data_IF_603346568419
#
_entry.id   IF_603346568419
#
_cell.length_a   1.000
_cell.length_b   1.000
_cell.length_c   1.000
_cell.angle_alpha   90.00
_cell.angle_beta   90.00
_cell.angle_gamma   90.00
#
_symmetry.space_group_name_H-M   'P 1'
#
loop_
_entity.id
_entity.type
_entity.pdbx_description
1 polymer ?
#
# COMPACT_ATOMS: atom_id res chain seq x y z
N UNK A 1 -6.62 -5.99 6.04
CA UNK A 1 -7.19 -7.24 5.00
C UNK A 1 -6.82 -8.34 6.11
N UNK A 2 -7.91 -9.36 6.26
CA UNK A 2 -7.86 -10.45 6.96
C UNK A 2 -7.13 -11.49 6.06
N UNK A 3 -6.25 -12.03 6.31
CA UNK A 3 -6.17 -13.44 5.64
C UNK A 3 -5.94 -14.33 6.44
N UNK A 4 -5.34 -15.96 5.99
CA UNK A 4 -5.05 -16.93 6.30
C UNK A 4 -3.81 -17.11 7.25
N UNK A 5 -3.05 -15.62 7.15
CA UNK A 5 -1.90 -16.07 7.96
C UNK A 5 -2.04 -14.86 8.95
N UNK A 6 -3.14 -14.10 9.02
CA UNK A 6 -3.33 -13.04 10.32
C UNK A 6 -3.82 -11.51 9.40
N UNK A 7 -4.36 -10.99 10.25
CA UNK A 7 -4.34 -9.63 9.93
C UNK A 7 -3.05 -8.67 9.05
N UNK A 8 -3.37 -8.30 8.13
CA UNK A 8 -2.11 -7.53 7.36
C UNK A 8 -3.04 -6.16 6.85
N UNK A 9 -2.35 -5.10 7.55
CA UNK A 9 -2.38 -3.40 7.51
C UNK A 9 -1.14 -3.23 6.30
N UNK A 10 -2.65 -2.23 5.32
CA UNK A 10 -0.70 -1.66 4.55
C UNK A 10 -1.43 0.01 4.77
N UNK A 11 0.44 0.45 5.13
CA UNK A 11 0.68 1.92 5.80
C UNK A 11 -0.14 2.08 7.24
N UNK A 12 0.41 3.13 7.19
CA UNK A 12 0.15 3.69 8.71
C UNK A 12 0.05 4.89 8.96
N UNK A 13 0.11 5.49 7.89
CA UNK A 13 -0.17 6.81 7.82
C UNK A 13 0.38 7.65 8.66
N UNK A 14 0.73 8.90 8.79
CA UNK A 14 1.47 10.10 9.42
C UNK A 14 1.53 9.61 11.20
N UNK A 15 2.58 10.39 11.58
CA UNK A 15 2.40 9.99 13.36
C UNK A 15 1.49 10.98 14.11
N UNK A 16 1.34 12.26 13.50
CA UNK A 16 0.09 12.90 13.54
C UNK A 16 -1.47 12.53 13.46
N UNK A 17 -1.82 11.07 12.87
CA UNK A 17 -2.69 10.72 12.49
C UNK A 17 -3.43 9.11 13.25
N UNK A 18 -2.34 9.19 14.68
CA UNK A 18 -2.52 8.16 15.31
C UNK A 18 -3.58 7.91 16.06
N UNK A 19 -4.63 8.88 15.90
CA UNK A 19 -5.65 8.76 17.04
C UNK A 19 -6.86 8.86 15.98
N UNK A 20 -6.82 9.40 14.68
CA UNK A 20 -8.05 8.75 13.32
C UNK A 20 -7.11 7.12 12.95
N UNK A 21 -6.45 7.02 12.75
CA UNK A 21 -5.70 5.32 12.80
C UNK A 21 -6.31 4.07 13.90
N UNK A 22 -6.42 4.31 15.13
CA UNK A 22 -6.59 3.82 16.04
C UNK A 22 -8.30 4.00 16.27
N UNK A 23 -8.49 4.92 16.02
CA UNK A 23 -10.47 4.92 15.93
C UNK A 23 -10.74 4.19 14.25
N UNK A 24 -10.08 3.96 13.64
CA UNK A 24 -10.70 3.19 12.45
C UNK A 24 -10.72 1.73 12.96
N UNK A 25 -9.23 1.19 13.45
CA UNK A 25 -8.68 0.22 13.35
C UNK A 25 -10.08 -0.28 14.50
N UNK A 26 -10.46 0.49 15.50
CA UNK A 26 -11.59 -0.07 16.48
C UNK A 26 -12.73 -0.38 16.29
N UNK A 27 -13.27 0.66 14.94
CA UNK A 27 -14.30 0.82 14.44
C UNK A 27 -14.35 -0.52 13.67
N UNK A 28 -13.78 -1.44 13.27
CA UNK A 28 -13.65 -2.41 12.50
C UNK A 28 -12.86 -4.02 13.49
N UNK A 29 -13.19 -3.61 14.85
CA UNK A 29 -12.84 -4.59 15.61
C UNK A 29 -11.07 -5.20 15.93
N UNK A 30 -10.37 -4.59 15.42
CA UNK A 30 -9.30 -4.97 15.43
C UNK A 30 -8.80 -4.31 16.12
N UNK A 31 -7.42 -4.65 17.09
CA UNK A 31 -6.61 -3.90 18.02
C UNK A 31 -5.38 -3.93 17.37
N UNK A 32 -4.27 -2.71 17.69
CA UNK A 32 -3.09 -2.57 16.95
C UNK A 32 -2.29 -3.95 17.47
N UNK A 33 -2.41 -4.97 18.32
CA UNK A 33 -2.09 -5.69 18.98
C UNK A 33 -2.14 -7.19 18.04
N UNK A 34 -3.15 -7.27 17.79
CA UNK A 34 -4.08 -8.32 16.34
C UNK A 34 -3.36 -8.27 14.97
N UNK A 35 -2.95 -6.66 14.97
CA UNK A 35 -2.35 -7.39 13.47
C UNK A 35 -0.68 -7.45 13.41
N UNK A 36 -0.86 -8.52 12.81
CA UNK A 36 0.53 -9.23 12.52
C UNK A 36 1.75 -8.84 11.36
N UNK A 37 1.18 -8.57 10.35
CA UNK A 37 1.75 -7.82 9.95
C UNK A 37 1.96 -6.40 8.95
N UNK A 38 2.10 -5.30 9.36
CA UNK A 38 2.45 -4.03 8.31
C UNK A 38 3.24 -4.20 7.06
N UNK A 39 2.38 -3.84 6.22
CA UNK A 39 3.32 -3.62 4.63
C UNK A 39 3.46 -2.18 4.85
N UNK A 40 4.54 -1.72 4.99
CA UNK A 40 4.74 -0.25 3.70
C UNK A 40 4.92 -0.40 2.28
N UNK A 41 3.63 0.53 1.89
CA UNK A 41 4.27 0.73 0.70
C UNK A 41 5.14 1.57 0.11
N UNK A 42 5.49 2.74 1.00
CA UNK A 42 7.13 3.16 0.84
C UNK A 42 7.61 4.21 2.07
N UNK A 43 8.45 4.45 2.27
CA UNK A 43 8.60 5.00 3.82
C UNK A 43 8.77 6.15 3.75
N UNK A 44 7.94 7.12 3.33
CA UNK A 44 7.60 8.70 3.21
C UNK A 44 7.09 8.31 4.92
N UNK A 45 7.22 10.04 5.15
CA UNK A 45 6.28 9.99 6.71
C UNK A 45 5.32 9.81 6.88
N UNK A 46 4.10 10.14 6.16
CA UNK A 46 3.32 9.80 6.01
C UNK A 46 2.21 8.53 5.88
N UNK A 47 3.11 7.48 5.35
CA UNK A 47 3.07 6.00 4.95
C UNK A 47 3.60 5.21 6.35
N UNK A 48 4.41 5.18 6.96
CA UNK A 48 4.92 4.84 7.71
C UNK A 48 5.22 5.28 9.13
N UNK A 49 4.75 6.33 9.35
CA UNK A 49 4.92 7.90 10.62
C UNK A 49 4.12 6.70 11.84
N UNK A 50 3.29 6.23 12.09
CA UNK A 50 2.56 5.48 12.76
C UNK A 50 3.15 3.97 13.05
N UNK A 51 3.96 3.30 12.43
CA UNK A 51 4.77 2.20 12.24
C UNK A 51 5.07 1.44 14.13
N UNK A 52 5.17 2.72 15.07
CA UNK A 52 5.60 2.48 16.10
C UNK A 52 4.20 1.95 16.88
N UNK A 53 2.90 2.03 16.45
CA UNK A 53 2.09 1.46 17.54
C UNK A 53 1.62 0.09 17.33
N UNK A 54 2.61 -0.56 16.31
CA UNK A 54 1.79 -1.83 16.13
C UNK A 54 3.50 -2.78 15.98
N UNK A 55 4.18 -2.89 17.53
CA UNK A 55 5.18 -3.54 18.61
C UNK A 55 5.44 -5.27 17.92
N UNK A 56 4.15 -5.67 17.90
CA UNK A 56 4.23 -7.19 17.58
C UNK A 56 4.40 -7.50 16.09
N UNK A 57 3.84 -6.29 14.89
CA UNK A 57 3.72 -6.85 13.73
C UNK A 57 5.22 -7.19 13.24
N UNK A 58 5.57 -7.51 12.13
CA UNK A 58 6.41 -8.05 11.28
C UNK A 58 6.18 -6.68 9.74
N UNK A 59 7.16 -6.01 10.57
CA UNK A 59 6.88 -4.38 9.42
C UNK A 59 8.01 -5.29 8.38
N UNK A 60 7.07 -4.95 6.87
CA UNK A 60 7.20 -5.34 5.59
C UNK A 60 7.75 -4.37 4.46
N UNK A 61 8.78 -3.95 3.79
CA UNK A 61 9.27 -2.65 2.97
C UNK A 61 10.10 -3.45 2.25
N UNK A 62 9.95 -2.37 0.90
CA UNK A 62 10.65 -3.29 -0.46
C UNK A 62 12.40 -2.70 0.17
N UNK A 63 13.42 -3.67 -0.40
CA UNK A 63 14.56 -3.44 0.17
C UNK A 63 15.34 -1.68 -0.73
N UNK A 64 14.42 -1.65 -1.59
CA UNK A 64 14.89 -0.51 -2.40
C UNK A 64 14.99 0.70 -1.28
N UNK A 65 13.74 0.82 -0.73
CA UNK A 65 13.62 1.98 0.25
C UNK A 65 14.65 2.09 1.48
N UNK A 66 15.47 0.87 1.30
CA UNK A 66 16.51 1.01 2.95
C UNK A 66 15.79 0.90 4.05
N UNK A 67 14.62 0.32 4.57
CA UNK A 67 13.95 0.05 5.73
C UNK A 67 15.83 -0.35 6.95
N UNK A 68 14.76 -0.09 7.70
CA UNK A 68 15.57 0.15 9.26
C UNK A 68 15.85 -1.22 9.51
N UNK A 69 16.84 -1.55 10.57
CA UNK A 69 16.77 -2.81 10.48
C UNK A 69 16.08 -3.70 11.58
N UNK A 70 15.36 -5.17 11.24
CA UNK A 70 14.31 -5.30 11.90
C UNK A 70 13.07 -5.44 10.98
N UNK A 71 13.12 -4.69 9.93
CA UNK A 71 12.04 -4.87 9.01
C UNK A 71 12.40 -5.94 7.84
N UNK A 72 11.53 -6.23 7.81
CA UNK A 72 11.41 -7.36 6.64
C UNK A 72 11.67 -6.93 5.39
N UNK A 73 12.66 -6.97 4.87
CA UNK A 73 12.97 -6.76 3.21
C UNK A 73 12.74 -7.47 1.93
N UNK A 74 11.82 -7.11 1.01
CA UNK A 74 11.12 -7.84 -0.22
C UNK A 74 11.37 -7.32 -1.76
N UNK A 75 11.42 -8.00 -2.86
CA UNK A 75 11.91 -7.31 -3.65
C UNK A 75 10.57 -7.22 -4.92
N UNK A 76 9.75 -6.92 -4.32
CA UNK A 76 7.70 -7.09 -4.63
C UNK A 76 7.86 -8.61 -5.70
N UNK A 77 6.88 -8.74 -6.26
CA UNK A 77 6.30 -10.14 -6.76
C UNK A 77 6.18 -11.02 -5.63
N UNK A 78 6.09 -10.92 -4.38
CA UNK A 78 5.54 -11.86 -3.02
C UNK A 78 4.43 -12.03 -3.12
N UNK A 79 3.88 -13.19 -3.17
CA UNK A 79 2.37 -13.80 -2.27
C UNK A 79 2.71 -13.85 -0.75
N UNK A 80 2.69 -12.71 -0.30
CA UNK A 80 2.19 -12.72 1.32
C UNK A 80 1.37 -13.72 1.95
N UNK A 81 -0.16 -13.34 1.38
CA UNK A 81 -1.20 -14.54 2.22
C UNK A 81 -2.01 -14.80 0.68
N UNK A 82 -2.65 -15.70 0.82
CA UNK A 82 -3.62 -16.60 -0.42
C UNK A 82 -4.43 -14.98 -0.63
N UNK A 83 -4.31 -14.69 -2.27
CA UNK A 83 -5.13 -13.48 -2.91
C UNK A 83 -4.69 -12.32 -1.98
N UNK A 84 -3.27 -12.16 -1.79
CA UNK A 84 -2.77 -10.77 -1.24
C UNK A 84 -1.41 -11.11 -1.88
N UNK A 85 -1.16 -10.09 -2.85
CA UNK A 85 0.58 -9.77 -3.61
C UNK A 85 1.13 -8.84 -3.34
N UNK A 86 2.34 -8.26 -2.91
CA UNK A 86 2.77 -7.45 -3.13
C UNK A 86 3.67 -7.36 -4.87
N UNK A 87 3.59 -6.09 -5.16
CA UNK A 87 3.89 -5.95 -6.25
C UNK A 87 5.23 -4.70 -6.62
N UNK A 88 6.08 -5.02 -7.02
CA UNK A 88 6.76 -3.58 -7.25
C UNK A 88 6.45 -2.61 -8.52
N UNK A 89 5.78 -1.43 -7.69
CA UNK A 89 5.55 -0.42 -8.52
C UNK A 89 6.34 0.64 -8.28
N UNK A 90 8.13 0.88 -8.92
CA UNK A 90 8.78 2.16 -9.18
C UNK A 90 8.20 3.31 -9.88
N UNK A 91 8.72 4.55 -9.10
CA UNK A 91 8.63 5.69 -9.77
C UNK A 91 8.91 6.98 -8.76
N UNK A 92 7.71 6.72 -7.83
CA UNK A 92 7.05 7.63 -6.86
C UNK A 92 8.60 7.46 -6.25
N UNK A 93 9.04 6.64 -5.90
CA UNK A 93 10.30 6.21 -4.98
C UNK A 93 11.27 5.01 -5.84
N UNK A 94 12.34 4.33 -5.41
CA UNK A 94 12.83 3.71 -6.15
C UNK A 94 12.06 2.38 -5.66
N UNK A 95 11.61 2.26 -4.02
CA UNK A 95 11.55 0.65 -3.45
C UNK A 95 9.43 0.62 -3.38
N UNK A 96 9.29 1.61 -4.01
CA UNK A 96 7.61 2.02 -4.15
C UNK A 96 7.19 0.93 -4.32
N UNK A 97 5.85 0.19 -3.73
CA UNK A 97 4.96 -1.09 -4.04
C UNK A 97 3.67 -1.06 -4.00
N UNK A 98 2.96 -2.06 -4.17
CA UNK A 98 1.60 -1.78 -4.27
C UNK A 98 1.25 -3.27 -3.83
N UNK A 99 -0.24 -2.99 -3.37
CA UNK A 99 -0.64 -4.43 -2.57
C UNK A 99 -1.70 -5.22 -3.41
N UNK A 100 -1.83 -5.99 -4.02
CA UNK A 100 -3.12 -6.64 -4.98
C UNK A 100 -3.88 -7.29 -4.01
N UNK A 101 -4.78 -7.21 -4.09
CA UNK A 101 -6.30 -8.30 -3.48
C UNK A 101 -6.97 -8.82 -3.97
N UNK A 102 -7.53 -10.10 -3.78
CA UNK A 102 -8.27 -10.76 -4.34
C UNK A 102 -9.01 -11.16 -3.57
N UNK A 103 -10.41 -10.74 -3.82
CA UNK A 103 -11.43 -10.88 -2.65
C UNK A 103 -12.76 -11.30 -3.73
N UNK A 104 -13.89 -10.24 -3.13
CA UNK A 104 -15.10 -9.83 -3.95
C UNK A 104 -14.40 -9.70 -5.28
N UNK A 105 -13.55 -8.59 -5.38
CA UNK A 105 -13.10 -8.20 -6.55
C UNK A 105 -11.89 -7.80 -6.87
N UNK A 106 -10.82 -7.41 -7.54
CA UNK A 106 -9.71 -7.23 -7.93
C UNK A 106 -9.15 -5.83 -7.40
N UNK A 107 -8.52 -5.79 -6.15
CA UNK A 107 -8.38 -4.64 -5.22
C UNK A 107 -6.69 -4.37 -5.57
N UNK A 108 -6.55 -2.73 -6.31
CA UNK A 108 -5.20 -2.23 -6.19
C UNK A 108 -4.93 -1.48 -5.15
N UNK A 109 -4.63 -1.58 -3.69
CA UNK A 109 -3.81 -0.84 -2.62
C UNK A 109 -2.47 0.26 -3.34
N UNK A 110 -2.40 1.35 -3.62
CA UNK A 110 -1.32 1.58 -4.71
C UNK A 110 -0.56 2.67 -3.76
N UNK A 111 -0.70 3.19 -2.51
CA UNK A 111 0.29 4.33 -1.89
C UNK A 111 0.39 4.68 -3.21
N UNK A 112 1.65 5.49 -3.43
CA UNK A 112 1.68 6.85 -4.57
C UNK A 112 2.25 6.32 -5.84
N UNK A 113 1.71 5.20 -5.98
CA UNK A 113 1.94 4.71 -7.44
C UNK A 113 0.91 5.10 -8.02
N UNK A 114 -0.69 5.19 -7.42
CA UNK A 114 -1.78 6.21 -7.76
C UNK A 114 -1.89 7.03 -6.59
N UNK A 115 -1.30 8.52 -6.57
CA UNK A 115 -1.86 8.87 -5.45
C UNK A 115 -3.04 9.35 -4.99
N UNK A 116 -3.99 9.69 -6.62
CA UNK A 116 -5.31 9.98 -6.13
C UNK A 116 -6.10 9.78 -7.39
N UNK A 117 -7.06 9.96 -7.35
CA UNK A 117 -8.33 9.79 -8.25
C UNK A 117 -8.08 10.86 -9.86
N UNK A 118 -7.50 12.44 -9.32
CA UNK A 118 -7.00 13.11 -10.61
C UNK A 118 -5.90 12.56 -11.67
N UNK A 119 -4.93 12.07 -10.46
CA UNK A 119 -3.78 10.97 -11.68
C UNK A 119 -4.07 9.72 -12.21
N UNK A 120 -5.42 9.32 -11.65
CA UNK A 120 -5.96 8.10 -13.04
C UNK A 120 -6.86 8.60 -14.20
N UNK A 121 -7.52 9.67 -13.65
CA UNK A 121 -8.43 10.51 -14.49
C UNK A 121 -7.43 10.93 -15.79
N UNK A 122 -6.71 11.81 -15.18
CA UNK A 122 -5.66 11.75 -16.17
C UNK A 122 -4.46 11.39 -16.73
N UNK A 123 -4.43 10.10 -15.98
CA UNK A 123 -3.29 9.35 -16.62
C UNK A 123 -1.82 9.95 -16.65
N UNK A 124 -1.19 10.84 -14.95
CA UNK A 124 -0.68 11.54 -15.06
C UNK A 124 0.26 10.63 -13.94
N UNK A 125 1.16 10.83 -13.77
CA UNK A 125 2.43 10.04 -12.70
C UNK A 125 2.22 10.96 -11.47
N UNK A 126 2.06 10.70 -10.31
CA UNK A 126 2.18 11.63 -9.05
C UNK A 126 3.15 12.31 -9.37
N UNK A 127 2.91 13.80 -8.43
CA UNK A 127 3.47 14.49 -8.95
C UNK A 127 5.32 14.84 -7.81
N UNK A 128 5.27 14.05 -7.30
CA UNK A 128 6.35 13.68 -6.78
C UNK A 128 7.14 12.46 -6.87
N UNK A 129 7.75 11.74 -7.88
CA UNK A 129 8.22 11.17 -8.80
C UNK A 129 9.95 11.28 -9.08
N UNK A 130 10.72 9.79 -8.60
CA UNK A 130 12.18 10.03 -9.57
C UNK A 130 12.29 9.56 -10.86
N UNK A 131 11.09 8.81 -10.89
CA UNK A 131 11.47 8.39 -12.92
C UNK A 131 9.41 8.28 -13.17
N UNK A 132 9.88 9.61 -14.46
CA UNK A 132 8.10 9.50 -14.72
C UNK A 132 7.89 8.02 -15.56
N UNK A 133 8.44 7.38 -16.48
CA UNK A 133 8.35 6.50 -17.43
C UNK A 133 8.10 5.23 -16.73
N UNK A 134 8.93 5.17 -15.19
CA UNK A 134 8.50 4.06 -14.69
C UNK A 134 7.07 3.90 -13.77
N UNK A 135 7.19 5.73 -13.30
CA UNK A 135 5.71 5.83 -12.34
C UNK A 135 4.73 5.47 -13.38
N UNK A 136 4.48 5.67 -14.29
CA UNK A 136 3.38 5.53 -15.83
C UNK A 136 3.39 3.63 -16.27
N UNK A 137 4.56 3.24 -16.16
CA UNK A 137 4.23 1.68 -16.49
C UNK A 137 3.96 1.34 -15.09
N UNK A 138 4.19 1.30 -13.48
CA UNK A 138 3.61 0.92 -12.54
C UNK A 138 1.88 1.24 -12.48
N UNK A 139 1.27 2.51 -12.69
CA UNK A 139 0.26 2.71 -13.07
C UNK A 139 -0.46 1.54 -13.78
N UNK A 140 0.05 1.74 -15.06
CA UNK A 140 -0.20 0.55 -16.34
C UNK A 140 -0.45 -0.69 -15.84
N UNK A 141 0.40 -0.84 -15.04
CA UNK A 141 0.42 -2.23 -14.38
C UNK A 141 -0.30 -3.01 -13.11
N UNK A 142 -0.92 -1.92 -12.36
CA UNK A 142 -2.09 -1.51 -11.38
C UNK A 142 -3.40 -1.73 -12.17
N UNK A 143 -3.76 -0.47 -13.35
CA UNK A 143 -4.83 -0.48 -13.85
C UNK A 143 -5.45 -1.48 -14.82
N UNK A 144 -4.03 -1.91 -15.37
CA UNK A 144 -4.59 -2.88 -16.16
C UNK A 144 -5.00 -4.84 -15.09
N UNK A 145 -4.70 -4.63 -13.81
CA UNK A 145 -5.12 -5.39 -13.57
C UNK A 145 -6.34 -5.20 -12.29
N UNK A 146 -6.42 -4.59 -11.60
CA UNK A 146 -7.60 -3.94 -10.50
C UNK A 146 -9.17 -3.77 -10.91
N UNK A 147 -9.98 -4.24 -10.39
CA UNK A 147 -11.08 -3.55 -10.92
C UNK A 147 -11.52 -2.29 -9.84
N UNK A 148 -11.20 -2.26 -8.40
CA UNK A 148 -10.96 -1.20 -7.48
C UNK A 148 -9.64 -1.04 -7.23
N UNK A 149 -9.62 0.61 -7.13
CA UNK A 149 -8.12 0.97 -6.37
C UNK A 149 -8.48 1.58 -5.20
N UNK A 150 -7.29 1.98 -4.49
CA UNK A 150 -7.65 2.44 -2.97
C UNK A 150 -6.01 2.82 -3.49
N UNK A 151 -6.25 4.61 -3.67
CA UNK A 151 -5.18 5.60 -3.62
C UNK A 151 -4.54 5.57 -2.39
N UNK A 152 -3.13 6.36 -2.31
CA UNK A 152 -2.53 6.76 -1.71
C UNK A 152 -2.91 8.22 -0.31
N UNK A 153 -4.01 9.32 -1.67
CA UNK A 153 -3.95 10.08 -1.35
C UNK A 153 -5.92 10.53 -1.20
N UNK A 154 -6.25 9.90 -1.72
CA UNK A 154 -7.75 9.94 -1.74
C UNK A 154 -8.54 8.55 -1.81
N UNK A 155 -10.29 8.90 -1.54
CA UNK A 155 -11.06 7.84 -1.72
C UNK A 155 -10.68 6.77 -2.72
N UNK A 156 -10.81 5.52 -2.39
CA UNK A 156 -11.32 4.18 -2.85
C UNK A 156 -11.97 4.59 -3.96
N UNK A 157 -11.75 4.48 -5.40
CA UNK A 157 -13.18 4.30 -6.86
C UNK A 157 -12.46 2.91 -7.29
N UNK A 158 -13.99 2.69 -8.34
CA UNK A 158 -13.52 1.80 -9.34
C UNK A 158 -13.29 2.36 -10.67
N UNK A 159 -12.23 1.06 -11.28
CA UNK A 159 -11.80 1.40 -12.21
C UNK A 159 -12.46 1.19 -13.30
N UNK A 160 -12.67 2.39 -14.27
CA UNK A 160 -13.98 2.80 -15.57
C UNK A 160 -14.09 1.28 -16.68
N UNK A 161 -14.80 0.69 -16.72
CA UNK A 161 -14.63 -0.38 -18.10
C UNK A 161 -14.31 -1.91 -17.67
N UNK A 162 -14.02 -1.78 -15.87
CA UNK A 162 -13.84 -3.33 -15.40
C UNK A 162 -14.82 -3.32 -14.90
N UNK A 163 -15.45 -4.93 -14.69
CA UNK A 163 -16.34 -5.65 -14.01
C UNK A 163 -15.31 -6.74 -13.29
#
# INVERSE_FOLDING_TARGET
VDTDIGTVLIDTGSSTNVADLSSALSDNGVAPEDVKYVVNTHLHMDHCGANDLFPEAVLIAHELEDPSVGTRRVCGGTELARGVRLVHTPGHTRGSMSVLVESDRRYAICGDAIPTRANYESHAPPAVHFDRALALKSMDLLLGWAQAVVPGHDRLFNVLGKK
#
